data_IF_201139721320
#
_entry.id   IF_201139721320
#
_cell.length_a   1.000
_cell.length_b   1.000
_cell.length_c   1.000
_cell.angle_alpha   90.00
_cell.angle_beta   90.00
_cell.angle_gamma   90.00
#
_symmetry.space_group_name_H-M   'P 1'
#
loop_
_entity.id
_entity.type
_entity.pdbx_description
1 polymer ?
#
# COMPACT_ATOMS: atom_id res chain seq x y z
N UNK A 1 -5.56 -2.15 9.42
CA UNK A 1 -3.84 -0.66 9.29
C UNK A 1 -4.46 0.64 8.37
N UNK A 2 -5.52 0.14 7.76
CA UNK A 2 -5.90 0.80 6.78
C UNK A 2 -7.17 1.94 7.78
N UNK A 3 -7.86 1.67 7.74
CA UNK A 3 -8.83 1.98 8.60
C UNK A 3 -8.27 3.22 10.01
N UNK A 4 -7.20 2.63 10.72
CA UNK A 4 -6.78 3.26 11.42
C UNK A 4 -5.77 4.51 11.15
N UNK A 5 -4.88 4.91 10.32
CA UNK A 5 -4.85 5.82 9.13
C UNK A 5 -5.56 6.97 9.28
N UNK A 6 -7.09 6.85 9.35
CA UNK A 6 -8.42 7.59 9.18
C UNK A 6 -8.88 7.88 10.66
N UNK A 7 -8.39 7.87 11.69
CA UNK A 7 -8.48 8.13 12.67
C UNK A 7 -7.75 9.64 13.10
N UNK A 8 -8.72 10.06 13.36
CA UNK A 8 -7.92 11.40 14.12
C UNK A 8 -7.56 11.00 15.52
N UNK A 9 -6.08 12.09 15.99
CA UNK A 9 -5.49 11.59 16.96
C UNK A 9 -6.23 11.63 18.06
N UNK A 10 -7.55 12.52 18.53
CA UNK A 10 -8.59 12.09 19.30
C UNK A 10 -9.98 11.24 19.51
N UNK A 11 -9.82 10.62 18.20
CA UNK A 11 -10.37 9.63 18.28
C UNK A 11 -10.47 8.68 18.95
N UNK A 12 -8.41 8.01 19.04
CA UNK A 12 -7.44 6.93 19.86
C UNK A 12 -8.04 7.08 20.62
N UNK A 13 -7.56 5.84 21.27
CA UNK A 13 -8.22 5.61 22.45
C UNK A 13 -6.36 4.34 22.74
N UNK A 14 -6.44 4.19 24.45
CA UNK A 14 -4.67 3.54 24.47
C UNK A 14 -4.46 2.15 23.80
N UNK A 15 -5.88 1.45 23.67
CA UNK A 15 -5.90 0.43 23.11
C UNK A 15 -5.37 0.37 21.45
N UNK A 16 -6.70 1.23 20.98
CA UNK A 16 -6.03 1.33 19.38
C UNK A 16 -4.76 1.90 19.37
N UNK A 17 -3.97 2.58 20.45
CA UNK A 17 -2.61 2.98 19.72
C UNK A 17 -1.72 1.78 19.91
N UNK A 18 -1.95 1.21 20.86
CA UNK A 18 -1.45 -0.50 21.18
C UNK A 18 -1.57 -1.28 20.07
N UNK A 19 -2.55 -1.57 19.14
CA UNK A 19 -3.39 -2.20 18.15
C UNK A 19 -2.13 -1.35 16.81
N UNK A 20 -2.29 -0.26 16.45
CA UNK A 20 -1.89 0.37 15.45
C UNK A 20 -0.01 0.27 15.67
N UNK A 21 0.56 0.23 16.83
CA UNK A 21 2.03 0.18 17.10
C UNK A 21 2.23 -1.26 17.00
N UNK A 22 1.53 -2.41 17.22
CA UNK A 22 2.27 -3.96 17.21
C UNK A 22 1.90 -3.88 15.95
N UNK A 23 0.75 -3.35 15.02
CA UNK A 23 0.47 -3.81 13.59
C UNK A 23 1.25 -3.16 12.68
N UNK A 24 2.29 -1.70 13.47
CA UNK A 24 3.38 -1.01 12.33
C UNK A 24 4.55 -2.14 12.57
N UNK A 25 4.88 -2.67 13.41
CA UNK A 25 6.35 -3.52 14.14
C UNK A 25 6.06 -4.69 13.38
N UNK A 26 4.39 -5.43 13.19
CA UNK A 26 4.42 -6.51 12.05
C UNK A 26 4.96 -6.43 10.79
N UNK A 27 3.89 -5.14 10.70
CA UNK A 27 4.28 -5.10 8.64
C UNK A 27 5.46 -4.60 8.34
N UNK A 28 6.38 -3.87 9.16
CA UNK A 28 7.78 -3.46 9.45
C UNK A 28 9.12 -4.40 9.86
N UNK A 29 8.24 -5.66 10.07
CA UNK A 29 9.48 -6.87 11.27
C UNK A 29 10.05 -7.54 9.74
N UNK A 30 9.99 -7.02 8.69
CA UNK A 30 10.92 -7.72 7.37
C UNK A 30 10.54 -6.45 6.08
N UNK A 31 11.12 -6.60 5.44
CA UNK A 31 11.05 -5.86 3.99
C UNK A 31 9.84 -6.32 3.07
N UNK A 32 8.94 -5.27 3.89
CA UNK A 32 7.60 -5.49 2.46
C UNK A 32 7.72 -5.47 1.25
N UNK A 33 9.02 -5.63 0.46
CA UNK A 33 9.47 -5.50 -0.78
C UNK A 33 9.93 -7.43 -0.96
N UNK A 34 10.12 -8.03 0.01
CA UNK A 34 10.33 -9.43 0.26
C UNK A 34 9.41 -10.23 1.09
N UNK A 35 8.19 -9.45 1.33
CA UNK A 35 6.82 -9.79 1.88
C UNK A 35 7.53 -11.50 2.83
N UNK A 36 8.25 -11.42 3.44
CA UNK A 36 8.56 -12.86 3.94
C UNK A 36 8.03 -12.98 5.27
N UNK A 37 6.50 -12.60 5.68
CA UNK A 37 5.66 -12.28 6.90
C UNK A 37 5.55 -14.20 7.13
N UNK A 38 5.82 -13.80 8.74
CA UNK A 38 5.52 -15.30 9.66
C UNK A 38 4.08 -15.45 9.33
N UNK A 39 3.58 -16.57 8.24
CA UNK A 39 2.47 -16.99 8.12
C UNK A 39 2.26 -18.52 8.57
N UNK A 40 1.30 -18.76 9.23
CA UNK A 40 0.85 -20.16 9.76
C UNK A 40 0.20 -21.07 8.23
N UNK A 41 -0.17 -20.45 7.08
CA UNK A 41 -1.05 -20.90 6.07
C UNK A 41 0.28 -21.32 5.03
N UNK A 42 1.09 -19.93 4.56
CA UNK A 42 1.82 -19.85 3.37
C UNK A 42 2.94 -19.22 3.69
N UNK A 43 3.88 -20.18 3.69
CA UNK A 43 5.54 -19.33 3.86
C UNK A 43 5.71 -18.50 2.68
N UNK A 44 5.30 -18.67 1.31
CA UNK A 44 4.98 -17.57 0.53
C UNK A 44 3.92 -16.49 -0.28
N UNK A 45 4.69 -15.35 -0.32
CA UNK A 45 3.61 -13.91 -0.22
C UNK A 45 2.44 -14.58 -1.39
N UNK A 46 1.36 -14.07 -1.92
CA UNK A 46 0.75 -14.10 -3.50
C UNK A 46 1.34 -13.43 -4.40
N UNK A 47 1.57 -14.31 -5.59
CA UNK A 47 1.60 -13.71 -6.82
C UNK A 47 1.20 -12.50 -7.02
N UNK A 48 0.52 -12.11 -6.60
CA UNK A 48 -0.44 -10.41 -6.54
C UNK A 48 0.15 -9.32 -5.48
N UNK A 49 1.07 -9.75 -5.00
CA UNK A 49 1.63 -9.02 -3.80
C UNK A 49 2.61 -8.12 -4.37
N UNK A 50 3.31 -7.99 -5.71
CA UNK A 50 3.96 -7.19 -6.26
C UNK A 50 3.01 -5.94 -7.31
N UNK A 51 1.88 -6.64 -7.62
CA UNK A 51 0.90 -6.19 -9.11
C UNK A 51 0.47 -5.20 -8.08
N UNK A 52 -0.02 -4.56 -9.16
CA UNK A 52 -1.12 -3.20 -8.49
C UNK A 52 -2.86 -3.29 -8.79
N UNK A 53 -3.42 -3.36 -8.25
CA UNK A 53 -4.85 -3.69 -8.59
C UNK A 53 -5.92 -2.46 -8.52
N UNK A 54 -6.93 -2.85 -8.85
CA UNK A 54 -8.27 -1.61 -8.63
C UNK A 54 -9.34 -2.40 -8.73
N UNK A 55 -10.40 -2.48 -8.30
CA UNK A 55 -10.69 -2.24 -6.92
C UNK A 55 -9.22 -3.40 -5.77
N UNK A 56 -9.23 -2.63 -4.54
CA UNK A 56 -8.59 -3.44 -3.63
C UNK A 56 -9.32 -3.71 -2.38
N UNK A 57 -9.79 -5.57 -2.65
CA UNK A 57 -10.33 -6.33 -1.97
C UNK A 57 -9.33 -6.47 -0.69
N UNK A 58 -10.02 -8.26 -0.30
CA UNK A 58 -9.20 -8.98 0.38
C UNK A 58 -7.58 -9.18 0.46
N UNK A 59 -7.37 -9.22 -0.50
CA UNK A 59 -5.86 -9.49 -1.56
C UNK A 59 -5.12 -8.67 -1.26
N UNK A 60 -3.95 -8.56 -0.71
CA UNK A 60 -3.35 -7.11 -0.51
C UNK A 60 -2.21 -7.17 -1.10
N UNK A 61 -1.83 -6.19 -1.67
CA UNK A 61 -0.51 -6.25 -3.02
C UNK A 61 0.27 -4.77 -1.53
N UNK A 62 1.54 -4.53 -2.26
CA UNK A 62 2.53 -4.14 -1.70
C UNK A 62 2.21 -2.32 -1.40
N UNK A 63 1.36 -1.51 -2.35
CA UNK A 63 0.97 -0.37 -2.61
C UNK A 63 0.03 -0.30 -1.32
N UNK A 64 -1.10 -0.78 -1.20
CA UNK A 64 -1.98 -1.08 -0.14
C UNK A 64 -0.99 -1.04 1.40
N UNK A 65 0.08 -1.58 2.14
CA UNK A 65 0.48 -1.53 2.91
C UNK A 65 1.30 -0.65 3.28
N UNK A 66 1.98 0.07 1.97
CA UNK A 66 2.45 1.33 1.76
C UNK A 66 1.69 2.77 2.25
N UNK A 67 0.51 2.63 1.54
CA UNK A 67 -0.72 3.36 1.93
C UNK A 67 -1.47 3.25 2.87
N UNK A 68 -0.81 2.14 3.82
CA UNK A 68 -1.27 2.58 5.39
C UNK A 68 -0.29 2.74 5.94
N UNK A 69 0.71 2.20 5.72
CA UNK A 69 1.72 2.78 6.67
C UNK A 69 2.42 4.43 6.60
N UNK A 70 2.22 5.02 5.43
CA UNK A 70 2.31 6.16 4.78
C UNK A 70 0.85 7.32 5.59
N UNK A 71 -0.20 6.57 5.81
CA UNK A 71 -1.18 7.49 6.33
C UNK A 71 -1.12 7.52 7.50
N UNK A 72 -0.64 6.19 8.19
CA UNK A 72 -0.23 6.37 9.89
C UNK A 72 1.08 7.54 10.05
N UNK A 73 1.16 8.08 9.55
CA UNK A 73 2.77 9.08 9.58
C UNK A 73 3.92 8.31 9.10
N UNK A 74 4.10 6.92 8.56
CA UNK A 74 5.68 6.51 8.88
C UNK A 74 6.19 6.57 7.03
N UNK A 75 5.63 7.82 6.68
CA UNK A 75 6.55 7.91 5.04
C UNK A 75 8.00 8.19 5.05
N UNK A 76 8.94 8.41 5.96
CA UNK A 76 10.04 8.63 6.45
C UNK A 76 10.80 7.28 6.81
N UNK A 77 10.05 6.48 7.47
CA UNK A 77 10.50 5.21 8.10
C UNK A 77 11.30 4.42 7.18
N UNK A 78 12.88 4.21 7.11
CA UNK A 78 14.02 3.46 6.31
C UNK A 78 14.15 2.78 5.99
N UNK A 79 12.75 1.76 6.62
CA UNK A 79 12.35 0.72 6.46
C UNK A 79 11.13 0.10 4.93
N UNK A 80 10.67 1.71 4.72
CA UNK A 80 9.55 1.66 3.44
C UNK A 80 10.37 1.79 2.47
N UNK A 81 11.77 2.09 2.22
CA UNK A 81 12.84 2.68 1.43
C UNK A 81 12.30 1.91 -0.13
N UNK A 82 12.78 0.14 0.20
CA UNK A 82 12.99 -0.37 -1.34
C UNK A 82 11.44 -0.69 -1.46
N UNK A 83 10.53 -0.36 -0.94
CA UNK A 83 8.48 -0.42 -1.27
C UNK A 83 8.67 0.22 -1.99
N UNK A 84 8.82 2.00 -1.42
CA UNK A 84 8.71 2.99 -2.13
C UNK A 84 9.22 3.23 -3.66
N UNK A 85 10.72 2.59 -3.40
CA UNK A 85 11.55 2.33 -4.67
C UNK A 85 10.94 1.68 -5.87
N UNK A 86 10.48 0.94 -5.36
CA UNK A 86 9.54 0.06 -5.99
C UNK A 86 8.18 0.58 -7.01
N UNK A 87 7.70 1.33 -5.68
CA UNK A 87 6.25 2.05 -6.31
C UNK A 87 6.66 3.09 -7.51
N UNK A 88 7.90 4.03 -6.84
CA UNK A 88 8.58 4.78 -7.63
C UNK A 88 8.57 4.15 -9.45
N UNK A 89 9.51 3.16 -9.65
CA UNK A 89 9.79 2.64 -10.38
C UNK A 89 9.17 1.78 -11.60
N UNK A 90 7.73 1.70 -10.80
CA UNK A 90 6.44 1.28 -11.52
C UNK A 90 5.78 2.41 -12.53
N UNK A 91 6.24 3.51 -12.43
CA UNK A 91 6.03 4.66 -13.39
C UNK A 91 5.73 4.62 -14.47
N UNK A 92 5.16 4.76 -15.74
CA UNK A 92 5.74 4.64 -17.19
C UNK A 92 6.04 6.26 -17.51
N UNK A 93 6.83 6.38 -18.66
CA UNK A 93 7.02 7.64 -18.98
C UNK A 93 6.25 8.69 -19.01
N UNK A 94 5.07 8.66 -18.95
CA UNK A 94 4.20 9.91 -18.74
C UNK A 94 3.13 10.05 -17.54
N UNK A 95 4.12 9.25 -16.12
CA UNK A 95 4.05 9.53 -14.77
C UNK A 95 2.59 8.65 -14.38
N UNK A 96 2.47 7.82 -14.82
CA UNK A 96 0.99 6.42 -14.70
C UNK A 96 1.39 4.99 -14.19
N UNK A 97 0.55 4.63 -13.56
CA UNK A 97 0.89 3.20 -13.08
C UNK A 97 -0.05 2.43 -13.97
N UNK A 98 0.19 1.15 -14.03
CA UNK A 98 -0.97 0.59 -14.47
C UNK A 98 -1.90 -1.01 -14.05
N UNK A 99 -2.72 -1.25 -14.36
CA UNK A 99 -3.72 -1.82 -13.73
C UNK A 99 -2.87 -3.32 -14.23
N UNK A 100 -2.60 -3.87 -12.92
CA UNK A 100 -1.92 -5.06 -13.29
C UNK A 100 -2.85 -6.33 -12.82
N UNK A 101 -3.81 -6.23 -11.87
CA UNK A 101 -4.34 -7.09 -11.38
C UNK A 101 -6.03 -6.65 -11.02
N UNK A 102 -7.14 -7.29 -11.55
CA UNK A 102 -8.28 -6.74 -11.18
C UNK A 102 -9.27 -7.72 -10.65
N UNK A 103 -10.16 -7.73 -10.27
CA UNK A 103 -11.33 -8.77 -10.16
C UNK A 103 -12.51 -8.95 -11.47
N UNK A 104 -11.80 -9.19 -12.79
CA UNK A 104 -13.19 -9.18 -13.55
C UNK A 104 -13.72 -9.96 -13.89
N UNK A 105 -15.20 -10.08 -14.04
CA UNK A 105 -16.21 -10.76 -13.76
C UNK A 105 -16.62 -10.90 -11.96
N UNK A 106 -16.48 -9.81 -11.28
CA UNK A 106 -16.41 -10.35 -9.69
C UNK A 106 -16.85 -8.68 -9.29
N UNK A 107 -16.94 -7.46 -10.15
CA UNK A 107 -17.38 -6.39 -9.29
C UNK A 107 -18.63 -5.78 -10.70
N UNK A 108 -19.25 -5.11 -10.36
CA UNK A 108 -20.57 -4.61 -11.35
C UNK A 108 -20.16 -3.58 -12.22
N UNK A 109 -18.87 -3.06 -12.12
CA UNK A 109 -17.78 -2.06 -13.12
C UNK A 109 -16.86 -2.58 -13.20
N UNK A 110 -16.89 -2.06 -14.43
CA UNK A 110 -15.07 -2.45 -15.19
C UNK A 110 -14.15 -1.09 -15.30
N UNK A 111 -13.37 -1.67 -14.43
CA UNK A 111 -12.00 -0.18 -13.94
C UNK A 111 -11.00 -0.10 -15.13
N UNK A 112 -11.29 -1.14 -16.28
CA UNK A 112 -10.40 -0.66 -17.45
C UNK A 112 -9.24 -1.79 -17.83
N UNK A 113 -9.25 -1.90 -18.83
CA UNK A 113 -7.96 -2.74 -19.13
C UNK A 113 -6.71 -3.35 -18.59
N UNK A 114 -6.29 -4.46 -18.09
CA UNK A 114 -4.85 -4.75 -17.44
C UNK A 114 -3.55 -4.58 -18.56
N UNK A 115 -2.88 -4.19 -17.60
CA UNK A 115 -1.49 -3.60 -17.99
C UNK A 115 -1.75 -2.67 -19.35
N UNK A 116 -2.70 -2.12 -18.95
CA UNK A 116 -3.03 -0.72 -19.48
C UNK A 116 -2.80 0.52 -17.79
N UNK A 117 -2.57 2.03 -18.36
CA UNK A 117 -2.46 3.15 -17.86
C UNK A 117 -3.71 2.97 -16.81
N UNK A 118 -4.17 3.35 -15.41
CA UNK A 118 -5.23 3.21 -14.55
C UNK A 118 -4.90 4.54 -13.86
N UNK A 119 -6.21 5.01 -14.02
CA UNK A 119 -6.63 6.16 -13.47
C UNK A 119 -6.38 5.87 -11.76
N UNK A 120 -7.40 5.12 -11.23
CA UNK A 120 -7.23 4.42 -10.01
C UNK A 120 -6.02 3.92 -9.22
N UNK A 121 -5.21 3.72 -9.74
CA UNK A 121 -4.00 2.75 -9.60
C UNK A 121 -3.01 4.11 -9.61
N UNK A 122 -2.86 5.13 -10.47
CA UNK A 122 -2.48 5.90 -10.39
C UNK A 122 -2.52 6.84 -9.33
N UNK A 123 -3.97 7.18 -8.91
CA UNK A 123 -4.04 7.85 -7.85
C UNK A 123 -3.93 7.29 -6.56
N UNK A 124 -3.34 5.90 -6.34
CA UNK A 124 -3.22 5.39 -5.39
C UNK A 124 -2.08 5.90 -5.29
N UNK A 125 -0.93 5.26 -6.28
CA UNK A 125 -0.03 5.62 -6.15
C UNK A 125 0.86 6.82 -6.15
N UNK A 126 0.30 7.77 -7.04
CA UNK A 126 0.43 9.67 -6.95
C UNK A 126 0.34 10.11 -5.43
N UNK A 127 -0.83 9.68 -4.84
CA UNK A 127 -1.41 9.91 -3.58
C UNK A 127 -0.20 9.92 -2.31
N UNK A 128 0.42 8.14 -2.03
CA UNK A 128 1.51 7.82 -1.66
C UNK A 128 2.52 9.15 -1.76
N UNK A 129 3.01 9.03 -2.97
CA UNK A 129 4.37 9.63 -3.35
C UNK A 129 4.25 11.47 -2.72
N UNK A 130 2.99 11.59 -3.09
CA UNK A 130 2.79 13.55 -2.79
C UNK A 130 2.97 12.68 -1.00
N UNK A 131 2.14 12.77 -0.19
CA UNK A 131 2.15 12.69 1.25
C UNK A 131 3.83 12.60 1.46
N UNK A 132 4.33 11.98 0.99
CA UNK A 132 6.55 12.28 1.53
C UNK A 132 7.13 13.25 0.83
N UNK A 133 6.44 14.00 -0.16
CA UNK A 133 7.01 15.16 -0.48
C UNK A 133 6.38 16.32 0.52
N UNK A 134 5.22 16.68 0.86
CA UNK A 134 4.29 17.27 1.68
C UNK A 134 5.15 17.12 3.47
N UNK A 135 5.53 15.97 3.70
CA UNK A 135 6.22 15.67 5.18
C UNK A 135 7.99 15.85 4.91
N UNK A 136 8.82 16.25 4.14
CA UNK A 136 9.79 16.57 3.58
C UNK A 136 9.90 18.17 3.63
N UNK A 137 8.98 19.20 4.01
CA UNK A 137 9.09 20.48 4.10
C UNK A 137 8.42 20.88 5.44
N UNK A 138 8.55 20.25 6.13
CA UNK A 138 8.28 20.67 7.77
C UNK A 138 9.85 20.29 8.71
#
# INVERSE_FOLDING_TARGET
MLAFGKLSLSQRTPLIDTAIQQGIEFLLSVDPLDATYPSGWNAKPSGNWWKFGFPVFYVTDILQIVEALVGLGLGNDPRLENALNFIQNKKDKDGRWHLEYDYTGKTWYNFGPKKQPNKWVTFRAARVLRKLSDTKIE
#
